data_IF_653936971227
#
_entry.id   IF_653936971227
#
_cell.length_a   1.000
_cell.length_b   1.000
_cell.length_c   1.000
_cell.angle_alpha   90.00
_cell.angle_beta   90.00
_cell.angle_gamma   90.00
#
_symmetry.space_group_name_H-M   'P 1'
#
loop_
_entity.id
_entity.type
_entity.pdbx_description
1 polymer ?
#
# COMPACT_ATOMS: atom_id res chain seq x y z
N UNK A 1 -7.18 -1.57 -59.28
CA UNK A 1 -7.03 -2.39 -58.45
C UNK A 1 -6.46 -2.33 -57.08
N UNK A 2 -6.80 -2.27 -55.98
CA UNK A 2 -6.09 -2.64 -54.75
C UNK A 2 -5.53 -3.82 -54.31
N UNK A 3 -4.62 -3.74 -54.27
CA UNK A 3 -3.64 -4.98 -54.11
C UNK A 3 -4.11 -5.64 -53.12
N UNK A 4 -4.03 -7.00 -53.17
CA UNK A 4 -4.57 -8.16 -52.13
C UNK A 4 -3.39 -7.85 -50.67
N UNK A 5 -2.47 -7.37 -50.76
CA UNK A 5 -1.32 -7.42 -49.77
C UNK A 5 -1.88 -5.90 -49.02
N UNK A 6 -2.66 -5.08 -49.49
CA UNK A 6 -2.54 -3.76 -48.47
C UNK A 6 -4.47 -4.38 -47.95
N UNK A 7 -4.67 -4.79 -48.81
CA UNK A 7 -6.52 -5.11 -47.90
C UNK A 7 -6.46 -6.04 -46.82
N UNK A 8 -5.00 -6.70 -46.83
CA UNK A 8 -4.77 -7.66 -45.96
C UNK A 8 -4.23 -7.58 -44.59
N UNK A 9 -2.91 -6.08 -44.78
CA UNK A 9 -2.20 -5.49 -43.96
C UNK A 9 -3.43 -4.34 -43.32
N UNK A 10 -4.26 -3.73 -43.97
CA UNK A 10 -4.92 -3.02 -43.56
C UNK A 10 -6.29 -3.84 -42.40
N UNK A 11 -6.66 -5.02 -42.42
CA UNK A 11 -7.81 -5.76 -42.01
C UNK A 11 -6.67 -5.97 -40.91
N UNK A 12 -5.49 -6.07 -40.64
CA UNK A 12 -4.61 -7.17 -39.76
C UNK A 12 -4.41 -5.94 -38.71
N UNK A 13 -3.86 -4.29 -39.24
CA UNK A 13 -3.88 -3.42 -38.15
C UNK A 13 -5.01 -3.14 -37.59
N UNK A 14 -6.62 -3.12 -37.93
CA UNK A 14 -7.72 -2.84 -37.72
C UNK A 14 -8.02 -3.50 -36.12
N UNK A 15 -7.12 -5.05 -36.55
CA UNK A 15 -7.55 -5.75 -35.15
C UNK A 15 -6.39 -5.58 -34.18
N UNK A 16 -5.11 -5.48 -34.68
CA UNK A 16 -3.63 -5.80 -33.68
C UNK A 16 -3.61 -4.47 -33.27
N UNK A 17 -4.28 -3.14 -33.67
CA UNK A 17 -3.60 -1.90 -33.54
C UNK A 17 -4.57 -1.85 -31.94
N UNK A 18 -5.96 -1.62 -32.10
CA UNK A 18 -6.87 -1.49 -31.02
C UNK A 18 -6.37 -2.70 -29.28
N UNK A 19 -6.21 -4.02 -30.10
CA UNK A 19 -5.85 -5.18 -28.91
C UNK A 19 -3.74 -4.68 -28.49
N UNK A 20 -3.29 -4.52 -28.54
CA UNK A 20 -2.00 -3.58 -28.54
C UNK A 20 -2.25 -2.27 -27.48
N UNK A 21 -3.04 -1.49 -27.61
CA UNK A 21 -2.89 -0.24 -27.34
C UNK A 21 -4.21 -0.66 -26.09
N UNK A 22 -4.84 -1.54 -26.01
CA UNK A 22 -5.79 -2.34 -24.77
C UNK A 22 -4.69 -2.83 -23.74
N UNK A 23 -3.61 -3.31 -24.71
CA UNK A 23 -2.91 -4.45 -23.55
C UNK A 23 -1.92 -3.12 -22.67
N UNK A 24 -1.70 -2.18 -23.89
CA UNK A 24 -0.92 -0.63 -22.98
C UNK A 24 -1.50 -0.04 -22.33
N UNK A 25 -2.51 0.06 -22.13
CA UNK A 25 -3.49 0.72 -21.17
C UNK A 25 -3.94 0.25 -19.87
N UNK A 26 -4.38 -1.19 -20.18
CA UNK A 26 -4.51 -1.96 -18.94
C UNK A 26 -3.46 -2.28 -18.29
N UNK A 27 -2.28 -1.91 -18.60
CA UNK A 27 -1.07 -2.28 -18.13
C UNK A 27 -0.67 -1.12 -17.61
N UNK A 28 -0.82 -0.05 -17.57
CA UNK A 28 -0.56 0.88 -17.35
C UNK A 28 -1.60 1.04 -16.14
N UNK A 29 -2.75 0.51 -15.85
CA UNK A 29 -3.89 0.12 -15.18
C UNK A 29 -3.41 -0.28 -13.94
N UNK A 30 -2.90 -1.28 -14.10
CA UNK A 30 -2.23 -2.62 -13.02
C UNK A 30 -0.48 -2.39 -12.75
N UNK A 31 0.20 -1.39 -13.49
CA UNK A 31 1.52 -1.51 -13.48
C UNK A 31 2.25 -0.18 -12.52
N UNK A 32 1.51 0.56 -12.52
CA UNK A 32 1.61 2.54 -12.33
C UNK A 32 2.22 2.25 -10.76
N UNK A 33 2.74 3.42 -10.46
CA UNK A 33 3.23 3.93 -9.13
C UNK A 33 2.81 5.54 -8.83
N UNK A 34 3.08 5.52 -7.51
CA UNK A 34 2.73 7.00 -7.08
C UNK A 34 4.14 7.41 -7.46
N UNK A 35 3.80 9.19 -7.55
CA UNK A 35 4.62 10.06 -7.44
C UNK A 35 4.28 10.93 -5.75
N UNK A 36 5.45 10.77 -5.27
CA UNK A 36 5.47 11.38 -3.67
C UNK A 36 5.78 12.56 -3.92
N UNK A 37 5.04 13.80 -3.05
CA UNK A 37 3.79 13.41 -2.30
C UNK A 37 2.29 14.12 -2.90
N UNK A 38 1.96 13.34 -3.37
CA UNK A 38 0.94 13.71 -4.77
C UNK A 38 -0.46 12.27 -4.67
N UNK A 39 -1.46 12.62 -5.26
CA UNK A 39 -2.35 11.76 -5.91
C UNK A 39 -2.26 11.29 -7.65
N UNK A 40 -0.88 11.76 -7.65
CA UNK A 40 -0.43 11.45 -8.81
C UNK A 40 0.00 10.32 -9.30
N UNK A 41 -0.65 9.44 -10.54
CA UNK A 41 0.58 8.49 -10.92
C UNK A 41 1.85 8.52 -11.99
N UNK A 42 2.36 7.69 -11.66
CA UNK A 42 3.45 7.74 -12.67
C UNK A 42 3.14 6.33 -13.65
N UNK A 43 3.93 6.28 -14.90
CA UNK A 43 3.80 4.94 -15.77
C UNK A 43 5.05 4.83 -15.62
N UNK A 44 5.47 3.56 -15.83
CA UNK A 44 6.02 2.46 -15.51
C UNK A 44 6.65 1.70 -16.06
N UNK A 45 7.80 1.04 -16.51
CA UNK A 45 8.14 0.00 -17.89
C UNK A 45 7.87 -1.24 -16.91
N UNK A 46 6.95 -1.22 -16.01
CA UNK A 46 6.47 -2.86 -15.57
C UNK A 46 5.56 -3.26 -16.03
N UNK A 47 6.13 -4.74 -16.15
CA UNK A 47 4.73 -5.53 -16.72
C UNK A 47 3.65 -5.69 -15.89
N UNK A 48 2.38 -5.74 -15.84
CA UNK A 48 1.29 -6.23 -14.72
C UNK A 48 1.10 -8.08 -14.75
N UNK A 49 1.84 -8.77 -13.64
CA UNK A 49 1.40 -10.34 -13.98
C UNK A 49 -0.08 -10.67 -14.26
N UNK A 50 -0.94 -9.66 -13.23
CA UNK A 50 -2.34 -10.38 -13.21
C UNK A 50 -2.70 -9.82 -15.01
N UNK A 51 -2.68 -8.99 -15.73
CA UNK A 51 -2.79 -8.97 -16.92
C UNK A 51 -2.47 -9.67 -17.52
N UNK A 52 -1.05 -10.15 -17.33
CA UNK A 52 -0.82 -11.73 -17.88
C UNK A 52 -1.50 -12.68 -17.70
N UNK A 53 -2.04 -12.89 -16.78
CA UNK A 53 -2.49 -13.90 -16.39
C UNK A 53 -4.01 -13.79 -16.68
N UNK A 54 -4.53 -13.22 -17.24
CA UNK A 54 -5.98 -12.33 -17.25
C UNK A 54 -6.03 -12.93 -18.58
N UNK A 55 -5.43 -12.13 -19.18
CA UNK A 55 -5.30 -12.26 -21.36
C UNK A 55 -4.98 -13.69 -21.57
N UNK A 56 -4.15 -14.43 -21.13
CA UNK A 56 -3.61 -15.72 -20.77
C UNK A 56 -5.16 -16.52 -20.87
N UNK A 57 -5.29 -16.29 -19.92
CA UNK A 57 -7.01 -17.00 -19.45
C UNK A 57 -7.82 -16.72 -20.21
N UNK A 58 -8.35 -15.57 -20.87
CA UNK A 58 -9.23 -15.02 -22.03
C UNK A 58 -8.57 -16.20 -23.93
N UNK A 59 -7.37 -16.11 -23.84
CA UNK A 59 -7.26 -16.77 -24.84
C UNK A 59 -7.04 -18.05 -24.61
N UNK A 60 -6.46 -18.79 -23.74
CA UNK A 60 -6.87 -20.41 -23.43
C UNK A 60 -8.17 -20.78 -23.41
N UNK A 61 -9.51 -19.77 -22.80
CA UNK A 61 -10.78 -20.21 -22.95
C UNK A 61 -11.26 -20.03 -24.32
N UNK A 62 -10.96 -19.14 -24.94
CA UNK A 62 -11.32 -19.32 -26.34
C UNK A 62 -10.66 -20.23 -27.26
N UNK A 63 -9.66 -20.77 -26.79
CA UNK A 63 -9.38 -21.87 -27.69
C UNK A 63 -10.01 -23.12 -26.98
N UNK A 64 -10.59 -23.05 -25.88
CA UNK A 64 -11.30 -24.32 -25.81
C UNK A 64 -13.00 -24.18 -26.02
N UNK A 65 -13.20 -23.20 -26.64
CA UNK A 65 -14.48 -22.95 -27.21
C UNK A 65 -15.10 -21.91 -26.37
N UNK A 66 -15.03 -21.75 -25.30
CA UNK A 66 -15.59 -20.95 -24.01
C UNK A 66 -15.91 -19.36 -24.58
N UNK A 67 -17.07 -18.72 -24.91
CA UNK A 67 -16.96 -17.22 -24.88
C UNK A 67 -17.98 -16.82 -24.57
N UNK A 68 -17.35 -15.43 -24.08
CA UNK A 68 -17.59 -14.99 -22.95
C UNK A 68 -18.53 -14.42 -23.24
N UNK A 69 -19.92 -14.47 -22.45
CA UNK A 69 -21.12 -13.32 -23.40
C UNK A 69 -20.91 -12.10 -22.58
N UNK A 70 -22.43 -11.19 -22.49
CA UNK A 70 -22.26 -10.00 -22.19
C UNK A 70 -21.97 -9.68 -20.69
N UNK A 71 -22.42 -10.62 -20.06
CA UNK A 71 -22.84 -10.66 -18.20
C UNK A 71 -21.01 -10.93 -18.35
N UNK A 72 -20.97 -12.00 -18.32
CA UNK A 72 -19.47 -12.34 -18.09
C UNK A 72 -18.20 -11.15 -18.51
N UNK A 73 -18.23 -10.59 -20.06
CA UNK A 73 -17.54 -9.51 -20.17
C UNK A 73 -17.50 -8.00 -18.91
N UNK A 74 -18.92 -8.18 -18.75
CA UNK A 74 -19.45 -6.96 -17.60
C UNK A 74 -18.57 -7.11 -16.14
N UNK A 75 -18.57 -8.33 -15.98
CA UNK A 75 -18.05 -9.20 -14.59
C UNK A 75 -16.30 -8.89 -14.20
N UNK A 76 -16.00 -9.32 -15.85
CA UNK A 76 -14.60 -9.40 -15.82
C UNK A 76 -13.60 -7.88 -16.24
N UNK A 77 -14.97 -6.77 -16.88
CA UNK A 77 -14.45 -5.69 -16.52
C UNK A 77 -14.76 -5.22 -15.22
N UNK A 78 -15.24 -5.29 -14.01
CA UNK A 78 -15.44 -4.73 -13.28
C UNK A 78 -14.49 -5.77 -12.09
N UNK A 79 -14.37 -6.96 -12.01
CA UNK A 79 -12.66 -7.42 -11.37
C UNK A 79 -11.83 -6.81 -12.04
N UNK A 80 -11.48 -6.28 -13.14
CA UNK A 80 -9.90 -5.50 -13.70
C UNK A 80 -10.60 -4.38 -13.19
N UNK A 81 -11.22 -3.80 -12.75
CA UNK A 81 -11.31 -2.31 -12.45
C UNK A 81 -11.19 -2.11 -11.14
N UNK A 82 -11.87 -3.30 -10.29
CA UNK A 82 -11.42 -3.65 -8.17
C UNK A 82 -9.75 -3.43 -8.56
N UNK A 83 -9.38 -4.40 -9.41
CA UNK A 83 -7.70 -4.54 -9.31
C UNK A 83 -6.60 -3.61 -9.90
N UNK A 84 -7.21 -2.48 -10.45
CA UNK A 84 -6.73 -1.30 -11.14
C UNK A 84 -7.09 -0.19 -9.79
N UNK A 85 -8.06 -0.30 -8.76
CA UNK A 85 -8.69 0.35 -7.79
C UNK A 85 -7.48 0.34 -6.87
N UNK A 86 -7.60 -1.29 -6.52
CA UNK A 86 -6.53 -1.77 -5.28
C UNK A 86 -4.92 -1.61 -6.05
N UNK A 87 -4.68 -1.45 -6.76
CA UNK A 87 -3.62 -0.90 -7.40
C UNK A 87 -3.17 0.58 -7.48
N UNK A 88 -4.08 1.48 -7.55
CA UNK A 88 -4.20 2.47 -6.81
C UNK A 88 -3.54 2.72 -5.32
N UNK A 89 -4.55 2.08 -4.65
CA UNK A 89 -4.35 1.97 -2.85
C UNK A 89 -3.15 1.32 -2.62
N UNK A 90 -2.48 0.52 -3.59
CA UNK A 90 -1.52 -0.12 -2.95
C UNK A 90 0.17 0.51 -2.82
N UNK A 91 -0.16 1.42 -3.89
CA UNK A 91 1.13 2.19 -4.08
C UNK A 91 0.67 3.62 -3.80
N UNK A 92 -0.34 4.28 -3.16
CA UNK A 92 -0.60 5.87 -2.79
C UNK A 92 -0.74 5.33 -1.46
N UNK A 93 -1.21 4.63 -0.90
CA UNK A 93 -1.15 5.05 0.94
C UNK A 93 -0.09 4.62 1.53
N UNK A 94 0.96 3.73 0.92
CA UNK A 94 2.51 3.58 1.31
C UNK A 94 3.10 4.83 1.48
N UNK A 95 2.93 5.43 0.33
CA UNK A 95 3.77 6.89 -0.69
C UNK A 95 3.09 8.05 0.96
N UNK A 96 1.94 7.83 0.92
CA UNK A 96 1.33 8.77 1.83
C UNK A 96 1.13 8.89 3.04
N UNK A 97 1.73 7.89 3.62
CA UNK A 97 1.12 7.32 5.15
C UNK A 97 2.02 6.48 5.62
N UNK A 98 3.05 6.04 4.49
CA UNK A 98 4.49 5.13 4.87
C UNK A 98 3.80 3.82 5.67
N UNK A 99 2.43 3.32 5.31
CA UNK A 99 1.73 1.66 5.65
C UNK A 99 0.54 1.26 4.27
N UNK A 100 0.95 0.41 4.11
CA UNK A 100 0.00 -0.34 3.29
C UNK A 100 -1.71 -0.11 4.19
N UNK A 101 -2.80 0.27 3.73
CA UNK A 101 -4.17 0.02 4.12
C UNK A 101 -4.41 -1.43 4.22
N UNK A 102 -5.10 -1.78 5.75
CA UNK A 102 -5.11 -2.11 6.73
C UNK A 102 -7.19 -2.47 6.48
N UNK A 103 -7.51 -3.39 5.61
CA UNK A 103 -8.53 -3.32 5.61
C UNK A 103 -9.62 -3.49 6.33
N UNK A 104 -9.09 -4.49 7.59
CA UNK A 104 -10.23 -4.39 9.15
C UNK A 104 -9.97 -3.09 10.16
N UNK A 105 -9.02 -2.69 9.84
CA UNK A 105 -8.87 -1.51 11.13
C UNK A 105 -9.18 0.16 10.19
N UNK A 106 -8.71 0.14 9.10
CA UNK A 106 -8.97 1.21 7.98
C UNK A 106 -10.41 1.56 7.89
N UNK A 107 -11.38 0.46 7.68
CA UNK A 107 -12.78 0.76 7.42
C UNK A 107 -13.51 0.91 8.61
N UNK A 108 -13.21 0.34 9.65
CA UNK A 108 -13.93 1.25 10.88
C UNK A 108 -14.04 2.40 11.20
N UNK A 109 -13.04 3.43 10.62
CA UNK A 109 -13.17 5.01 10.05
C UNK A 109 -14.00 5.62 9.47
N UNK A 110 -14.49 4.74 8.29
CA UNK A 110 -15.25 4.97 7.12
C UNK A 110 -16.22 5.97 8.25
N UNK A 111 -17.65 5.62 8.82
CA UNK A 111 -18.75 6.12 9.64
C UNK A 111 -18.11 7.60 10.01
N UNK A 112 -17.08 7.61 10.89
CA UNK A 112 -16.69 8.59 11.75
C UNK A 112 -15.72 9.89 10.28
N UNK A 113 -15.40 9.26 9.46
CA UNK A 113 -14.94 10.10 8.28
C UNK A 113 -16.06 10.19 7.48
N UNK A 114 -17.02 9.82 7.55
CA UNK A 114 -18.51 10.22 7.02
C UNK A 114 -19.29 11.47 7.65
N UNK A 115 -19.46 11.43 8.79
CA UNK A 115 -19.84 11.70 9.46
C UNK A 115 -19.38 13.74 9.73
N UNK A 116 -17.44 13.28 9.69
CA UNK A 116 -17.08 14.66 9.53
C UNK A 116 -17.05 15.48 7.94
N UNK A 117 -17.39 14.46 6.98
CA UNK A 117 -17.58 15.44 5.60
C UNK A 117 -19.11 15.84 6.08
N UNK A 118 -20.18 15.34 6.74
CA UNK A 118 -21.76 15.60 6.76
C UNK A 118 -21.36 17.22 7.24
N UNK A 119 -21.11 16.90 8.76
CA UNK A 119 -21.25 18.13 9.21
C UNK A 119 -19.87 19.19 8.67
N UNK A 120 -18.90 19.31 7.94
CA UNK A 120 -17.92 20.13 7.11
C UNK A 120 -18.35 20.51 6.28
N UNK A 121 -18.98 19.92 5.29
CA UNK A 121 -19.53 20.01 3.47
C UNK A 121 -20.88 20.46 3.65
N UNK A 122 -21.16 21.60 2.65
CA UNK A 122 -22.35 21.44 2.07
C UNK A 122 -23.08 20.49 1.09
N UNK A 123 -24.35 20.10 1.16
CA UNK A 123 -25.26 18.94 0.95
C UNK A 123 -24.88 18.69 -1.00
N UNK A 124 -24.91 20.14 -1.55
CA UNK A 124 -24.15 20.49 -2.78
C UNK A 124 -22.81 19.97 -3.39
N UNK A 125 -21.69 20.31 -2.12
CA UNK A 125 -20.53 20.13 -1.91
C UNK A 125 -20.74 18.79 -2.31
N UNK A 126 -21.20 17.66 -1.45
CA UNK A 126 -20.96 16.12 -1.32
C UNK A 126 -21.66 15.56 -2.35
N UNK A 127 -22.25 16.25 -2.86
CA UNK A 127 -23.50 15.11 -4.20
C UNK A 127 -22.81 15.57 -5.21
N UNK A 128 -21.99 16.83 -5.73
CA UNK A 128 -20.75 17.02 -6.20
C UNK A 128 -19.59 16.01 -6.57
N UNK A 129 -19.18 15.62 -5.49
CA UNK A 129 -17.99 15.07 -4.82
C UNK A 129 -18.28 13.55 -5.50
N UNK A 130 -19.33 13.17 -4.71
CA UNK A 130 -20.04 11.52 -5.13
C UNK A 130 -20.23 11.36 -6.42
N UNK A 131 -21.20 12.16 -7.48
CA UNK A 131 -21.32 12.55 -9.03
C UNK A 131 -20.07 12.83 -9.85
N UNK A 132 -19.20 13.24 -9.41
CA UNK A 132 -17.93 13.36 -9.30
C UNK A 132 -17.15 12.03 -9.67
N UNK A 133 -16.95 11.28 -8.85
CA UNK A 133 -16.43 9.97 -7.96
C UNK A 133 -16.87 8.59 -9.26
N UNK A 134 -18.54 8.86 -8.87
CA UNK A 134 -18.68 8.30 -10.01
C UNK A 134 -18.94 7.67 -11.14
N UNK A 135 -18.81 8.98 -11.82
CA UNK A 135 -18.43 9.65 -13.40
C UNK A 135 -16.86 9.16 -13.68
N UNK A 136 -16.09 9.26 -12.95
CA UNK A 136 -14.44 8.56 -12.64
C UNK A 136 -14.60 7.06 -13.16
N UNK A 137 -15.26 6.52 -12.09
CA UNK A 137 -15.59 4.68 -11.58
C UNK A 137 -16.42 4.45 -12.91
N UNK A 138 -17.20 5.47 -13.71
CA UNK A 138 -18.24 4.83 -14.85
C UNK A 138 -17.34 5.02 -16.36
N UNK A 139 -16.56 6.13 -16.38
CA UNK A 139 -15.64 6.16 -17.25
C UNK A 139 -14.08 5.05 -17.37
N UNK A 140 -13.62 4.73 -16.23
CA UNK A 140 -12.65 3.53 -16.27
C UNK A 140 -13.56 2.29 -16.52
N UNK A 141 -14.58 1.90 -16.06
CA UNK A 141 -15.00 0.79 -16.72
C UNK A 141 -15.50 0.88 -17.88
N UNK A 142 -16.02 1.65 -18.64
CA UNK A 142 -16.33 1.83 -20.03
C UNK A 142 -15.12 1.59 -20.91
N UNK A 143 -14.01 2.53 -20.23
CA UNK A 143 -12.29 1.78 -20.74
C UNK A 143 -11.94 0.68 -20.50
N UNK A 144 -11.96 0.12 -19.61
CA UNK A 144 -11.84 -1.23 -19.27
C UNK A 144 -12.44 -2.19 -20.08
N UNK A 145 -13.60 -1.73 -20.37
CA UNK A 145 -15.14 -2.68 -21.23
C UNK A 145 -14.51 -2.43 -22.50
N UNK A 146 -13.76 -1.88 -23.19
CA UNK A 146 -13.26 -1.23 -24.72
C UNK A 146 -12.08 -1.86 -24.69
N UNK A 147 -11.22 -2.02 -23.87
CA UNK A 147 -10.22 -2.55 -24.04
C UNK A 147 -10.05 -4.26 -24.35
N UNK A 148 -10.97 -4.98 -23.23
CA UNK A 148 -11.30 -6.07 -23.20
C UNK A 148 -12.05 -6.79 -24.43
N UNK A 149 -13.34 -5.96 -24.65
CA UNK A 149 -13.45 -6.21 -25.99
C UNK A 149 -12.25 -6.03 -27.47
N UNK A 150 -11.61 -5.48 -27.25
CA UNK A 150 -10.48 -5.20 -28.04
C UNK A 150 -9.70 -6.88 -28.26
N UNK A 151 -9.07 -6.86 -27.15
CA UNK A 151 -8.40 -7.95 -26.95
C UNK A 151 -9.10 -9.53 -27.20
N UNK A 152 -10.61 -9.06 -26.63
CA UNK A 152 -11.50 -10.40 -27.01
C UNK A 152 -11.56 -10.92 -28.96
N UNK A 153 -11.92 -9.63 -29.09
CA UNK A 153 -11.69 -9.80 -30.53
C UNK A 153 -10.52 -10.23 -31.26
N UNK A 154 -9.46 -10.02 -30.97
CA UNK A 154 -8.28 -9.90 -31.35
C UNK A 154 -8.21 -11.61 -30.97
N UNK A 155 -8.21 -12.01 -29.96
CA UNK A 155 -7.91 -13.53 -29.41
C UNK A 155 -8.87 -14.57 -30.11
N UNK A 156 -10.26 -14.22 -30.93
CA UNK A 156 -11.44 -15.01 -31.41
C UNK A 156 -10.39 -15.43 -32.66
N UNK A 157 -9.17 -15.07 -33.08
CA UNK A 157 -8.60 -15.02 -34.52
C UNK A 157 -8.12 -16.34 -34.16
N UNK A 158 -7.23 -17.57 -34.10
CA UNK A 158 -6.17 -18.80 -34.11
C UNK A 158 -4.83 -18.49 -33.53
N UNK A 159 -4.54 -17.30 -35.34
CA UNK A 159 -3.20 -16.72 -35.02
C UNK A 159 -2.94 -16.28 -34.05
N UNK A 160 -3.58 -14.82 -33.60
CA UNK A 160 -2.92 -14.15 -32.32
C UNK A 160 -3.15 -14.76 -31.01
N UNK A 161 -4.33 -16.08 -30.91
CA UNK A 161 -4.38 -16.29 -29.71
C UNK A 161 -3.37 -17.59 -29.48
N UNK A 162 -2.65 -17.76 -30.59
CA UNK A 162 -1.55 -18.25 -30.01
C UNK A 162 -0.48 -17.55 -30.23
N UNK A 163 -0.64 -16.46 -30.41
CA UNK A 163 0.82 -15.32 -29.90
C UNK A 163 0.75 -15.14 -28.62
N UNK A 164 -0.77 -14.81 -28.25
CA UNK A 164 -1.20 -14.54 -26.63
C UNK A 164 -0.73 -15.64 -25.60
N UNK A 165 -1.12 -16.97 -26.09
CA UNK A 165 -0.38 -17.89 -25.31
C UNK A 165 0.66 -18.29 -25.17
N UNK A 166 1.30 -18.17 -26.10
CA UNK A 166 3.32 -17.93 -25.95
C UNK A 166 3.33 -17.19 -25.01
N UNK A 167 3.17 -16.04 -25.83
CA UNK A 167 3.64 -14.61 -24.63
C UNK A 167 3.25 -14.82 -23.58
N UNK A 168 2.27 -14.82 -23.00
CA UNK A 168 1.66 -15.32 -21.59
C UNK A 168 2.74 -16.32 -21.15
N UNK A 169 2.72 -17.55 -21.28
CA UNK A 169 3.32 -18.46 -21.11
C UNK A 169 5.04 -18.47 -20.57
N UNK A 170 5.38 -17.66 -21.84
CA UNK A 170 6.86 -16.99 -21.90
C UNK A 170 7.00 -16.34 -20.31
N UNK A 171 6.42 -15.22 -20.85
CA UNK A 171 6.58 -14.15 -19.02
C UNK A 171 6.21 -14.32 -17.93
N UNK A 172 4.96 -15.46 -18.24
CA UNK A 172 5.12 -16.14 -16.66
C UNK A 172 6.45 -17.37 -15.89
N UNK A 173 7.03 -17.73 -17.21
CA UNK A 173 8.25 -18.72 -16.84
C UNK A 173 8.82 -17.83 -16.42
N UNK A 174 9.28 -16.59 -17.26
CA UNK A 174 10.52 -16.00 -16.90
C UNK A 174 10.18 -15.50 -15.64
N UNK A 175 8.84 -14.67 -15.00
CA UNK A 175 8.53 -14.25 -13.68
C UNK A 175 9.15 -15.69 -12.38
N UNK A 176 8.58 -16.65 -12.98
CA UNK A 176 8.80 -17.79 -11.83
C UNK A 176 9.93 -18.40 -11.65
N UNK A 177 11.03 -18.09 -12.84
CA UNK A 177 12.06 -18.24 -12.88
C UNK A 177 13.31 -17.09 -12.15
N UNK A 178 12.82 -16.37 -12.03
CA UNK A 178 13.50 -14.70 -11.06
C UNK A 178 12.92 -14.75 -10.07
N UNK A 179 11.99 -15.33 -9.64
CA UNK A 179 11.22 -16.01 -8.42
C UNK A 179 12.25 -16.95 -7.26
N UNK A 180 12.83 -17.48 -8.40
CA UNK A 180 13.50 -18.80 -7.83
C UNK A 180 14.99 -18.83 -7.84
N UNK A 181 15.58 -17.35 -8.61
CA UNK A 181 16.65 -17.65 -8.55
C UNK A 181 17.68 -16.08 -7.91
N UNK A 182 18.49 -16.78 -7.03
CA UNK A 182 19.03 -15.48 -6.15
C UNK A 182 20.01 -13.91 -7.25
N UNK A 183 20.72 -15.08 -8.09
CA UNK A 183 21.22 -14.31 -9.22
C UNK A 183 20.62 -13.33 -10.62
N UNK A 184 18.94 -13.66 -10.66
CA UNK A 184 18.78 -12.99 -11.78
C UNK A 184 17.40 -12.38 -11.47
N UNK A 185 17.76 -10.54 -11.13
CA UNK A 185 16.52 -10.43 -10.02
C UNK A 185 15.41 -9.51 -11.78
N UNK A 186 15.30 -10.92 -12.41
CA UNK A 186 13.66 -10.64 -13.79
C UNK A 186 12.25 -10.49 -13.22
N UNK A 187 12.31 -10.56 -11.76
CA UNK A 187 11.24 -10.42 -11.18
C UNK A 187 11.05 -8.58 -10.68
N UNK A 188 11.97 -7.66 -11.15
CA UNK A 188 11.86 -6.52 -10.83
C UNK A 188 11.38 -5.57 -11.60
N UNK A 189 11.09 -7.22 -12.79
CA UNK A 189 10.66 -6.27 -14.79
C UNK A 189 9.11 -6.34 -14.11
N UNK A 190 8.73 -7.34 -12.88
CA UNK A 190 6.85 -7.08 -13.08
C UNK A 190 6.41 -5.90 -11.86
N UNK A 191 6.10 -5.68 -12.22
CA UNK A 191 4.82 -5.29 -11.18
C UNK A 191 4.82 -6.03 -9.74
N UNK A 192 4.82 -5.40 -8.39
CA UNK A 192 4.59 -6.48 -7.66
C UNK A 192 2.83 -6.97 -7.48
N UNK A 193 2.46 -8.04 -7.25
CA UNK A 193 0.99 -8.72 -7.47
C UNK A 193 0.39 -8.41 -6.62
N UNK A 194 -0.89 -7.67 -6.58
CA UNK A 194 -1.86 -7.23 -5.85
C UNK A 194 -2.47 -8.36 -5.31
N UNK A 195 -2.89 -9.10 -5.77
CA UNK A 195 -3.81 -10.02 -5.82
C UNK A 195 -3.54 -10.90 -4.61
N UNK A 196 -2.20 -11.24 -4.28
CA UNK A 196 -1.86 -12.34 -3.13
C UNK A 196 -1.75 -11.59 -1.61
N UNK A 197 -1.52 -9.79 -1.82
CA UNK A 197 -1.76 -9.23 -0.71
C UNK A 197 -3.33 -9.07 -0.10
N UNK A 198 -4.25 -9.14 -1.13
CA UNK A 198 -5.60 -8.68 -1.04
C UNK A 198 -6.03 -10.24 -0.41
N UNK A 199 -5.57 -10.89 -0.88
CA UNK A 199 -6.08 -12.51 -0.18
C UNK A 199 -5.62 -12.74 1.05
N UNK A 200 -4.55 -12.48 1.64
CA UNK A 200 -4.31 -12.63 2.96
C UNK A 200 -4.56 -11.39 3.43
N UNK A 201 -5.02 -10.28 3.59
CA UNK A 201 -5.64 -9.32 3.93
C UNK A 201 -7.49 -10.46 4.30
N UNK A 202 -7.58 -10.65 3.21
CA UNK A 202 -9.28 -11.67 3.21
C UNK A 202 -9.08 -12.82 4.33
N UNK A 203 -7.95 -13.19 4.50
CA UNK A 203 -7.64 -14.56 5.58
C UNK A 203 -7.67 -13.73 6.62
N UNK A 204 -7.16 -13.14 6.86
CA UNK A 204 -6.26 -12.31 8.23
C UNK A 204 -7.99 -11.28 8.98
N UNK A 205 -8.99 -10.88 8.00
CA UNK A 205 -10.22 -10.65 8.32
C UNK A 205 -10.79 -11.82 9.08
N UNK A 206 -11.13 -12.82 8.33
CA UNK A 206 -11.65 -13.81 8.59
C UNK A 206 -11.27 -14.74 9.70
N UNK A 207 -10.06 -14.38 10.05
CA UNK A 207 -9.19 -15.51 11.28
C UNK A 207 -9.46 -14.19 12.86
N UNK A 208 -9.70 -13.31 12.34
CA UNK A 208 -10.12 -12.10 13.61
C UNK A 208 -11.48 -11.87 13.46
N UNK A 209 -12.42 -12.08 12.95
CA UNK A 209 -13.65 -12.70 12.64
C UNK A 209 -13.88 -13.69 13.63
N UNK A 210 -13.23 -15.15 13.40
CA UNK A 210 -13.39 -15.73 14.48
C UNK A 210 -13.05 -16.13 15.37
N UNK A 211 -12.16 -15.30 16.00
CA UNK A 211 -11.56 -14.89 17.17
C UNK A 211 -10.19 -15.39 17.68
N UNK A 212 -9.46 -16.04 16.03
CA UNK A 212 -8.19 -16.92 16.37
C UNK A 212 -7.07 -16.16 16.56
N UNK A 213 -7.01 -15.04 16.21
CA UNK A 213 -5.55 -13.76 16.22
C UNK A 213 -5.18 -13.89 17.47
N UNK A 214 -4.39 -14.79 18.30
CA UNK A 214 -3.72 -13.97 19.35
C UNK A 214 -2.68 -13.58 18.78
N UNK A 215 -2.00 -12.08 19.43
CA UNK A 215 -1.17 -11.51 18.69
C UNK A 215 -0.14 -12.05 20.21
N UNK A 216 1.02 -13.00 19.47
CA UNK A 216 2.12 -12.79 20.06
C UNK A 216 3.08 -11.88 21.22
N UNK A 217 2.72 -11.48 22.20
CA UNK A 217 2.83 -10.47 23.18
C UNK A 217 4.81 -10.77 23.38
N UNK A 218 5.63 -10.20 22.78
CA UNK A 218 7.09 -10.27 23.30
C UNK A 218 7.26 -9.97 25.03
N UNK A 219 7.83 -10.45 25.87
CA UNK A 219 8.03 -9.95 26.57
C UNK A 219 9.32 -8.65 27.55
N UNK A 220 8.36 -7.96 27.79
CA UNK A 220 9.84 -6.88 27.84
C UNK A 220 10.75 -7.08 28.80
N UNK A 221 11.39 -6.49 27.87
CA UNK A 221 12.98 -6.86 28.59
C UNK A 221 12.78 -6.41 30.27
N UNK A 222 14.04 -7.33 30.91
CA UNK A 222 14.05 -7.28 32.52
C UNK A 222 15.08 -6.09 32.03
N UNK A 223 14.17 -4.63 33.05
CA UNK A 223 15.09 -3.11 33.22
C UNK A 223 15.77 -3.46 34.19
N UNK A 224 17.15 -3.02 34.03
CA UNK A 224 18.13 -2.49 35.80
C UNK A 224 17.15 -1.84 36.69
N UNK A 225 17.60 -2.32 37.64
CA UNK A 225 16.94 -1.79 39.13
C UNK A 225 16.60 0.04 38.75
N UNK A 226 15.55 0.15 38.81
CA UNK A 226 15.22 1.55 39.28
C UNK A 226 15.65 2.08 40.21
N UNK A 227 16.04 1.57 41.07
CA UNK A 227 16.72 1.91 42.37
C UNK A 227 17.86 2.95 42.37
N UNK A 228 18.49 2.73 40.84
CA UNK A 228 20.31 3.52 40.93
C UNK A 228 19.78 5.46 40.86
N UNK A 229 18.00 5.86 40.45
CA UNK A 229 17.74 6.59 40.55
C UNK A 229 17.65 7.43 41.30
N UNK A 230 18.06 6.91 42.72
CA UNK A 230 17.98 7.34 43.83
C UNK A 230 16.87 8.54 44.69
N UNK A 231 15.85 8.19 44.59
CA UNK A 231 15.12 9.14 44.52
C UNK A 231 14.73 10.57 43.65
N UNK A 232 15.60 10.82 42.80
CA UNK A 232 15.88 12.04 41.14
C UNK A 232 14.25 12.11 40.63
N UNK A 233 13.84 13.60 40.35
CA UNK A 233 12.68 13.11 39.90
C UNK A 233 12.81 12.63 38.21
N UNK A 234 12.36 12.27 37.34
CA UNK A 234 12.31 11.60 35.93
C UNK A 234 10.96 12.47 35.91
N UNK A 235 11.64 13.04 34.25
CA UNK A 235 10.79 13.60 33.38
C UNK A 235 10.80 12.88 31.88
N UNK A 236 9.92 12.49 31.53
CA UNK A 236 9.48 12.16 30.45
C UNK A 236 8.62 13.42 29.24
N UNK A 237 9.40 13.67 28.09
CA UNK A 237 8.76 15.18 27.71
C UNK A 237 9.02 14.38 25.62
N UNK A 238 7.51 14.79 25.77
CA UNK A 238 7.52 14.12 24.06
C UNK A 238 7.28 15.69 23.32
N UNK A 239 8.84 15.20 22.51
CA UNK A 239 8.45 16.64 21.29
C UNK A 239 8.37 15.70 19.55
N UNK A 240 6.87 16.40 19.88
CA UNK A 240 6.18 15.94 18.51
C UNK A 240 6.55 17.07 17.21
N UNK A 241 6.66 16.95 15.80
CA UNK A 241 6.90 15.89 15.53
C UNK A 241 8.40 15.93 14.27
N UNK A 242 9.31 15.67 15.13
CA UNK A 242 10.86 16.16 14.70
C UNK A 242 11.29 14.43 14.65
N UNK A 243 12.53 15.00 13.40
CA UNK A 243 12.97 13.02 13.35
C UNK A 243 14.86 14.07 12.50
N UNK A 244 15.20 12.44 12.02
CA UNK A 244 16.78 12.98 12.02
C UNK A 244 16.74 14.45 10.92
N UNK A 245 15.71 14.43 10.09
CA UNK A 245 15.91 15.55 9.31
C UNK A 245 15.99 16.60 9.67
N UNK A 246 15.79 17.00 10.91
CA UNK A 246 15.57 18.60 11.62
C UNK A 246 17.28 18.60 11.92
N UNK A 247 18.03 17.16 11.81
CA UNK A 247 19.28 17.53 12.08
C UNK A 247 20.71 17.51 10.90
N UNK A 248 19.91 17.23 9.81
CA UNK A 248 20.69 16.39 9.02
C UNK A 248 20.22 17.55 7.44
N UNK A 249 19.52 17.99 7.77
CA UNK A 249 18.92 18.58 6.51
C UNK A 249 19.36 20.69 6.93
N UNK A 250 20.10 21.06 5.42
CA UNK A 250 20.65 22.12 5.58
C UNK A 250 19.82 23.37 6.14
N UNK A 251 18.55 22.84 5.03
CA UNK A 251 17.54 24.33 5.86
C UNK A 251 17.56 24.36 6.91
N UNK A 252 17.13 23.19 8.09
CA UNK A 252 16.84 23.17 9.00
C UNK A 252 17.82 23.50 9.97
N UNK A 253 18.97 22.13 9.92
CA UNK A 253 20.08 21.75 10.75
C UNK A 253 20.82 22.69 11.46
N UNK A 254 21.21 23.65 10.79
CA UNK A 254 21.66 25.28 11.57
C UNK A 254 21.22 25.93 12.64
N UNK A 255 20.05 25.90 12.61
CA UNK A 255 19.10 26.51 13.56
C UNK A 255 18.84 25.32 14.78
N UNK A 256 18.38 24.33 14.23
CA UNK A 256 17.78 23.67 15.18
C UNK A 256 19.47 22.89 16.09
N UNK A 257 20.60 23.22 15.67
CA UNK A 257 21.84 22.26 16.09
C UNK A 257 22.08 23.28 17.17
N UNK A 258 21.78 24.81 16.63
CA UNK A 258 22.72 25.91 17.44
C UNK A 258 21.20 25.92 18.68
N UNK A 259 20.65 26.01 18.75
CA UNK A 259 19.47 25.82 19.98
C UNK A 259 19.54 24.51 20.80
N UNK A 260 20.29 23.19 20.14
CA UNK A 260 20.73 22.05 20.96
C UNK A 260 21.36 22.04 21.88
N UNK A 261 22.66 23.23 21.00
CA UNK A 261 24.26 23.20 21.79
C UNK A 261 23.95 24.27 22.49
N UNK A 262 22.76 25.68 22.71
CA UNK A 262 22.31 26.16 24.03
C UNK A 262 21.64 25.79 25.01
N UNK A 263 20.88 24.87 24.94
CA UNK A 263 20.57 23.97 26.13
C UNK A 263 21.38 23.16 26.42
N UNK A 264 21.93 22.33 26.00
CA UNK A 264 23.77 21.28 26.45
C UNK A 264 24.27 22.60 27.57
N UNK A 265 24.56 23.60 26.98
CA UNK A 265 25.38 24.18 27.93
C UNK A 265 24.78 25.28 29.17
N UNK A 266 23.22 25.65 28.76
CA UNK A 266 22.47 25.80 30.25
C UNK A 266 22.47 24.78 30.95
N UNK A 267 21.84 23.32 30.58
CA UNK A 267 21.51 22.60 31.10
C UNK A 267 23.61 21.79 31.97
N UNK A 268 24.62 22.02 31.34
CA UNK A 268 25.44 21.69 31.97
C UNK A 268 25.75 22.58 32.91
N UNK A 269 25.62 24.43 32.98
CA UNK A 269 25.52 24.86 33.85
C UNK A 269 24.83 25.06 35.21
N UNK A 270 23.90 23.97 35.35
CA UNK A 270 23.03 23.53 35.89
C UNK A 270 23.23 21.81 36.48
N UNK A 271 24.57 21.25 36.28
CA UNK A 271 25.08 20.28 36.59
C UNK A 271 24.39 18.93 36.25
N UNK A 272 23.39 19.25 35.28
CA UNK A 272 23.21 18.11 33.86
C UNK A 272 23.96 17.44 33.18
N UNK A 273 23.97 16.03 32.88
CA UNK A 273 24.50 15.40 31.38
C UNK A 273 24.03 14.95 30.75
N UNK A 274 24.26 15.45 29.55
CA UNK A 274 23.12 15.27 28.58
C UNK A 274 23.79 14.06 27.49
N UNK A 275 23.09 13.43 26.93
CA UNK A 275 23.16 12.40 25.80
C UNK A 275 22.01 12.03 25.15
N UNK A 276 22.48 12.03 23.50
CA UNK A 276 21.80 11.79 22.51
C UNK A 276 21.76 11.02 21.82
N UNK A 277 20.87 10.03 21.16
CA UNK A 277 21.07 8.97 20.21
C UNK A 277 19.38 9.04 19.16
N UNK A 278 19.43 8.24 17.80
CA UNK A 278 18.87 7.92 17.43
C UNK A 278 18.24 6.57 17.37
N UNK A 279 16.60 7.14 17.34
CA UNK A 279 15.61 5.71 17.32
C UNK A 279 14.93 5.68 16.61
N UNK A 280 14.61 4.30 15.69
CA UNK A 280 13.44 4.61 14.87
C UNK A 280 12.11 4.39 15.47
N UNK A 281 11.21 5.31 14.84
CA UNK A 281 10.29 5.51 15.52
C UNK A 281 9.45 4.02 14.61
N UNK A 282 8.25 3.90 15.19
CA UNK A 282 7.06 2.18 14.68
C UNK A 282 6.20 3.06 13.98
N UNK A 283 6.62 4.68 13.78
CA UNK A 283 5.29 5.46 13.05
C UNK A 283 5.84 6.25 12.23
N UNK A 284 5.13 6.83 11.10
CA UNK A 284 5.33 7.58 10.16
C UNK A 284 3.74 8.55 9.36
N UNK A 285 4.00 9.41 9.45
CA UNK A 285 3.31 10.42 9.07
C UNK A 285 1.87 10.49 9.45
N UNK A 286 2.25 10.31 11.21
CA UNK A 286 0.64 9.86 11.81
C UNK A 286 1.00 8.57 12.93
N UNK A 287 -0.35 8.54 13.86
CA UNK A 287 -0.29 7.45 14.64
C UNK A 287 0.66 7.10 15.71
N UNK A 288 0.81 8.13 15.94
CA UNK A 288 1.84 8.71 17.86
C UNK A 288 1.68 7.95 18.55
N UNK A 289 0.42 7.39 18.79
CA UNK A 289 -0.30 6.65 20.02
C UNK A 289 0.70 5.02 19.45
N UNK A 290 1.62 5.28 18.46
CA UNK A 290 2.37 3.38 18.65
C UNK A 290 3.76 3.97 18.87
N UNK A 291 4.31 4.97 19.15
CA UNK A 291 5.54 5.32 19.35
C UNK A 291 5.32 5.74 21.30
N UNK A 292 4.20 6.43 21.18
CA UNK A 292 4.10 6.47 23.21
C UNK A 292 3.54 4.92 23.62
N UNK A 293 3.11 3.93 23.25
CA UNK A 293 2.32 2.97 23.36
C UNK A 293 3.67 2.27 23.90
N UNK A 294 4.67 1.98 22.79
CA UNK A 294 5.97 1.56 22.61
C UNK A 294 6.95 1.94 23.83
N UNK A 295 6.97 2.85 24.51
CA UNK A 295 7.76 3.54 25.56
C UNK A 295 7.19 2.72 26.56
N UNK A 296 6.05 3.26 26.96
CA UNK A 296 4.88 2.55 27.98
C UNK A 296 5.03 0.96 28.17
N UNK A 297 5.27 -0.03 26.92
CA UNK A 297 5.28 -1.21 26.84
C UNK A 297 6.46 -1.53 27.51
N UNK A 298 7.21 -1.07 26.89
CA UNK A 298 8.84 -1.41 26.97
C UNK A 298 9.58 -2.68 25.62
N UNK A 299 8.26 -2.35 24.86
CA UNK A 299 8.40 -3.28 23.64
C UNK A 299 8.26 -2.43 22.43
N UNK A 300 8.54 -2.92 21.11
CA UNK A 300 7.84 -2.51 19.62
C UNK A 300 6.51 -2.47 19.92
N UNK A 301 5.54 -1.44 19.86
CA UNK A 301 4.27 -1.78 19.51
C UNK A 301 4.16 -0.72 18.04
N UNK A 302 4.12 -1.79 16.96
CA UNK A 302 4.61 -1.20 15.52
C UNK A 302 2.92 -1.55 14.53
N UNK A 303 1.95 -1.98 15.28
CA UNK A 303 0.65 -2.01 14.56
C UNK A 303 -0.40 -2.24 15.45
N UNK A 304 -1.47 -1.65 14.42
CA UNK A 304 -2.56 -1.70 15.35
C UNK A 304 -3.29 -2.66 16.14
N UNK A 305 -2.56 -3.82 15.92
CA UNK A 305 -3.20 -5.10 16.57
C UNK A 305 -1.80 -5.46 17.70
N UNK A 306 -0.99 -4.79 18.24
CA UNK A 306 -0.21 -4.72 19.29
C UNK A 306 -0.63 -3.64 20.03
N UNK A 307 -1.49 -2.51 19.26
CA UNK A 307 -1.54 -1.76 20.28
C UNK A 307 -3.15 -1.90 20.61
N UNK A 308 -3.59 -2.77 19.72
CA UNK A 308 -5.16 -2.89 20.47
C UNK A 308 -4.90 -4.71 21.93
N UNK A 309 -4.75 -5.16 21.32
CA UNK A 309 -3.47 -6.47 22.41
C UNK A 309 -3.10 -5.14 23.74
N UNK A 310 -2.41 -4.44 23.66
CA UNK A 310 -1.54 -3.23 24.12
C UNK A 310 -2.82 -2.74 25.42
N UNK A 311 -3.98 -2.35 24.72
CA UNK A 311 -4.67 -1.72 25.66
C UNK A 311 -5.54 -2.56 26.21
N UNK A 312 -5.75 -4.00 25.88
CA UNK A 312 -6.50 -5.36 26.22
C UNK A 312 -5.36 -5.73 27.67
N UNK A 313 -4.48 -5.52 27.43
CA UNK A 313 -3.49 -6.62 28.71
C UNK A 313 -3.43 -5.99 29.88
N UNK A 314 -2.82 -6.75 30.37
CA UNK A 314 -2.56 -6.64 32.08
C UNK A 314 -1.24 -6.68 32.32
N UNK A 315 -0.27 -6.65 31.43
CA UNK A 315 1.03 -6.63 31.16
C UNK A 315 1.37 -4.84 32.01
N UNK A 316 2.80 -5.19 32.70
CA UNK A 316 2.88 -4.17 33.36
C UNK A 316 3.94 -3.10 32.58
N UNK A 317 3.24 -2.38 32.62
CA UNK A 317 3.65 -0.59 31.46
C UNK A 317 4.91 -0.18 32.22
N UNK A 318 5.56 0.86 31.66
CA UNK A 318 6.54 1.78 32.95
C UNK A 318 6.55 2.46 33.76
N UNK A 319 4.98 3.01 33.87
CA UNK A 319 4.81 4.07 34.92
C UNK A 319 4.18 2.49 35.98
N UNK A 320 3.63 1.15 35.77
CA UNK A 320 3.46 0.66 36.87
C UNK A 320 4.78 0.01 37.47
N UNK A 321 5.89 0.17 36.77
CA UNK A 321 7.06 -0.21 37.00
C UNK A 321 8.15 0.79 38.24
N UNK A 322 7.69 1.86 37.44
CA UNK A 322 8.41 3.39 38.26
C UNK A 322 7.63 3.71 39.46
N UNK A 323 6.31 3.25 39.22
CA UNK A 323 5.57 3.25 40.99
C UNK A 323 5.60 1.94 42.19
N UNK A 324 5.99 1.02 41.22
CA UNK A 324 6.74 0.04 41.88
C UNK A 324 8.15 0.39 42.86
N UNK A 325 9.09 1.23 42.11
CA UNK A 325 9.68 1.49 42.32
C UNK A 325 9.87 3.18 43.52
N UNK A 326 8.64 3.17 44.05
CA UNK A 326 8.33 4.44 45.15
C UNK A 326 7.94 5.95 44.17
N UNK A 327 8.07 5.95 42.97
CA UNK A 327 7.95 6.96 42.48
C UNK A 327 6.48 7.02 42.18
N UNK A 328 5.67 8.51 41.69
CA UNK A 328 4.58 9.24 41.45
C UNK A 328 4.11 9.19 40.19
#
# INVERSE_FOLDING_TARGET
MKSPFFTRLFETLRIAAPALLALIVLNIGLAHQNIWPTLWIRTTPEISLELVVFVTGIALAAAFGLNFGKRAQWALSALLLLLVFARYVDVTAPALFGRRVDLYWDTQHIPAITAMVIESWSPMAIAALVLATLGVFAALIFIIRTCLAAIHGAVALPAYRRIVILAGTLLLGVYAVGMNSDARDWERRFAIPITPVYFEQARDISARLAGITAVAQTPAPPLRPYAELGGRDVYVVFLESYGRIALNDDAYAHETRATLTELEAGLGAHGWHTRSGFLTAPTFGGASWLSHSSLMAGHAVHSHDLYQSFLHSQDETITDRVRKAGYR
#
